data_IF_208656667710
#
_entry.id   IF_208656667710
#
_cell.length_a   1.000
_cell.length_b   1.000
_cell.length_c   1.000
_cell.angle_alpha   90.00
_cell.angle_beta   90.00
_cell.angle_gamma   90.00
#
_symmetry.space_group_name_H-M   'P 1'
#
loop_
_entity.id
_entity.type
_entity.pdbx_description
1 polymer ?
#
# COMPACT_ATOMS: atom_id res chain seq x y z
N UNK A 1 32.46 -10.25 -11.45
CA UNK A 1 30.84 -9.65 -11.63
C UNK A 1 30.64 -9.21 -12.73
N UNK A 2 29.04 -9.44 -13.23
CA UNK A 2 28.90 -9.55 -14.91
C UNK A 2 28.78 -7.72 -14.94
N UNK A 3 29.08 -6.89 -15.78
CA UNK A 3 28.43 -5.20 -15.49
C UNK A 3 26.96 -5.40 -16.14
N UNK A 4 26.43 -6.58 -16.76
CA UNK A 4 25.33 -6.52 -17.35
C UNK A 4 24.28 -6.51 -16.28
N UNK A 5 24.40 -7.24 -14.92
CA UNK A 5 23.08 -7.99 -14.09
C UNK A 5 23.26 -6.41 -13.49
N UNK A 6 24.13 -5.65 -12.94
CA UNK A 6 24.39 -4.47 -12.12
C UNK A 6 23.25 -3.15 -13.20
N UNK A 7 23.28 -3.52 -14.13
CA UNK A 7 22.50 -2.25 -15.24
C UNK A 7 20.89 -2.75 -15.14
N UNK A 8 20.74 -4.06 -15.39
CA UNK A 8 19.53 -4.71 -15.31
C UNK A 8 18.94 -4.13 -13.71
N UNK A 9 19.22 -4.69 -13.07
CA UNK A 9 19.17 -4.59 -11.41
C UNK A 9 18.81 -2.83 -11.17
N UNK A 10 19.49 -2.11 -11.82
CA UNK A 10 19.71 -0.40 -11.74
C UNK A 10 18.56 -0.10 -12.41
N UNK A 11 17.95 -0.65 -13.33
CA UNK A 11 16.77 -0.49 -14.59
C UNK A 11 16.01 -0.97 -14.10
N UNK A 12 15.38 -1.67 -13.11
CA UNK A 12 14.17 -2.52 -12.86
C UNK A 12 14.10 -2.03 -11.33
N UNK A 13 15.21 -1.53 -10.30
CA UNK A 13 15.42 -0.36 -9.05
C UNK A 13 14.21 0.69 -9.54
N UNK A 14 14.63 1.34 -10.49
CA UNK A 14 14.29 2.69 -10.96
C UNK A 14 13.01 2.94 -12.20
N UNK A 15 12.38 1.49 -12.21
CA UNK A 15 11.18 1.03 -12.80
C UNK A 15 9.94 1.26 -11.52
N UNK A 16 10.74 0.22 -9.84
CA UNK A 16 9.82 0.54 -9.15
C UNK A 16 9.81 1.53 -8.43
N UNK A 17 10.63 2.67 -8.46
CA UNK A 17 10.01 3.49 -8.02
C UNK A 17 9.43 4.57 -8.29
N UNK A 18 8.98 4.44 -9.53
CA UNK A 18 8.06 5.22 -10.38
C UNK A 18 6.94 4.68 -10.13
N UNK A 19 6.60 3.10 -9.86
CA UNK A 19 4.94 2.48 -9.49
C UNK A 19 4.82 2.98 -8.27
N UNK A 20 6.27 2.93 -6.98
CA UNK A 20 5.65 3.51 -5.86
C UNK A 20 5.22 5.14 -5.75
N UNK A 21 5.73 5.51 -6.33
CA UNK A 21 5.32 7.01 -6.54
C UNK A 21 3.86 7.59 -7.33
N UNK A 22 3.40 6.80 -8.41
CA UNK A 22 2.10 6.39 -9.54
C UNK A 22 1.50 5.71 -8.26
N UNK A 23 1.44 4.97 -6.75
CA UNK A 23 0.62 4.25 -6.03
C UNK A 23 0.88 5.76 -4.84
N UNK A 24 1.24 6.34 -4.71
CA UNK A 24 1.83 7.48 -3.53
C UNK A 24 0.49 8.53 -4.04
N UNK A 25 0.57 8.76 -5.28
CA UNK A 25 -0.38 9.64 -5.60
C UNK A 25 -1.97 9.38 -5.69
N UNK A 26 -1.96 8.15 -6.57
CA UNK A 26 -3.02 6.96 -6.31
C UNK A 26 -4.12 7.36 -4.87
N UNK A 27 -3.10 6.63 -3.93
CA UNK A 27 -3.44 6.50 -2.30
C UNK A 27 -4.01 7.40 -1.62
N UNK A 28 -3.23 9.07 -2.34
CA UNK A 28 -3.98 10.08 -1.50
C UNK A 28 -3.01 10.58 -0.91
N UNK A 29 -1.80 10.42 -0.75
CA UNK A 29 -0.47 10.93 0.21
C UNK A 29 -0.06 12.38 0.08
N UNK A 30 -0.03 12.16 -1.50
CA UNK A 30 0.45 13.44 -2.05
C UNK A 30 -0.57 14.44 -2.35
N UNK A 31 -2.05 14.20 -2.81
CA UNK A 31 -3.35 14.66 -3.35
C UNK A 31 -4.42 14.27 -3.05
N UNK A 32 -5.38 15.02 -1.89
CA UNK A 32 -6.28 14.68 -1.04
C UNK A 32 -7.34 13.66 -1.78
N UNK A 33 -7.51 12.73 -1.03
CA UNK A 33 -9.00 12.12 -1.68
C UNK A 33 -9.99 13.09 -1.68
N UNK A 34 -10.43 14.03 -0.88
CA UNK A 34 -11.96 14.83 -1.50
C UNK A 34 -11.76 15.16 -2.94
N UNK A 35 -10.43 15.84 -3.34
CA UNK A 35 -10.75 16.62 -4.77
C UNK A 35 -10.01 15.27 -5.95
N UNK A 36 -10.31 14.08 -5.35
CA UNK A 36 -10.11 12.96 -6.57
C UNK A 36 -11.40 12.08 -7.35
N UNK A 37 -10.96 11.95 -8.77
CA UNK A 37 -12.49 12.01 -9.11
C UNK A 37 -13.02 10.35 -8.80
N UNK A 38 -14.10 10.22 -8.77
CA UNK A 38 -14.40 8.58 -8.42
C UNK A 38 -14.00 7.16 -8.62
N UNK A 39 -13.65 7.40 -10.11
CA UNK A 39 -13.30 6.25 -10.57
C UNK A 39 -11.73 6.00 -10.23
N UNK A 40 -11.21 7.08 -9.79
CA UNK A 40 -9.45 6.91 -9.45
C UNK A 40 -9.80 6.71 -7.83
N UNK A 41 -10.95 6.94 -6.88
CA UNK A 41 -10.58 6.30 -5.75
C UNK A 41 -11.13 4.77 -5.95
N UNK A 42 -12.26 4.68 -6.77
CA UNK A 42 -12.38 3.00 -6.93
C UNK A 42 -11.00 2.47 -6.87
N UNK A 43 -10.10 2.49 -7.95
CA UNK A 43 -8.70 2.10 -7.57
C UNK A 43 -7.84 2.11 -7.06
N UNK A 44 -7.98 3.33 -6.15
CA UNK A 44 -7.16 3.48 -4.68
C UNK A 44 -7.75 2.56 -3.75
N UNK A 45 -8.99 1.90 -3.52
CA UNK A 45 -9.45 1.43 -2.80
C UNK A 45 -8.47 0.04 -2.63
N UNK A 46 -7.83 -0.36 -3.56
CA UNK A 46 -7.27 -1.45 -4.01
C UNK A 46 -5.78 -1.43 -3.08
N UNK A 47 -5.20 -0.29 -3.17
CA UNK A 47 -3.89 0.01 -2.16
C UNK A 47 -4.35 0.10 -0.63
N UNK A 48 -3.14 -0.57 -0.17
CA UNK A 48 -3.28 -0.10 1.53
C UNK A 48 -3.08 1.44 1.81
N UNK A 49 -2.03 2.15 0.96
CA UNK A 49 -1.82 3.41 1.24
C UNK A 49 -3.12 4.46 0.93
N UNK A 50 -4.32 4.08 0.12
CA UNK A 50 -5.90 4.67 0.25
C UNK A 50 -6.47 4.19 1.84
N UNK A 51 -6.16 3.29 2.82
CA UNK A 51 -7.09 3.29 3.81
C UNK A 51 -5.88 3.80 5.17
N UNK A 52 -4.90 4.12 4.92
CA UNK A 52 -4.15 4.38 6.19
C UNK A 52 -4.10 6.14 5.58
N UNK A 53 -4.09 6.18 4.65
CA UNK A 53 -4.68 8.43 4.42
C UNK A 53 -6.22 8.18 4.91
N UNK A 54 -7.08 7.13 4.64
CA UNK A 54 -8.55 7.45 5.31
C UNK A 54 -8.53 7.11 6.78
N UNK A 55 -7.59 6.51 7.32
CA UNK A 55 -7.33 6.82 8.89
C UNK A 55 -7.00 7.77 9.40
N UNK A 56 -5.50 7.76 9.11
CA UNK A 56 -4.88 9.37 9.31
C UNK A 56 -6.11 10.72 9.16
N UNK A 57 -6.51 10.91 8.15
CA UNK A 57 -7.66 12.12 8.14
C UNK A 57 -8.15 12.29 9.31
N UNK A 58 -9.30 10.75 9.54
CA UNK A 58 -10.02 10.59 10.51
C UNK A 58 -9.63 11.21 11.95
N UNK A 59 -8.70 10.33 12.27
CA UNK A 59 -7.47 10.78 13.51
C UNK A 59 -7.17 12.08 13.54
N UNK A 60 -6.90 12.88 12.52
CA UNK A 60 -6.67 14.48 12.67
C UNK A 60 -7.93 15.22 12.73
N UNK A 61 -9.39 14.69 12.09
CA UNK A 61 -10.24 15.14 12.11
C UNK A 61 -10.72 15.37 14.00
N UNK A 62 -10.46 14.32 14.74
CA UNK A 62 -10.71 13.88 15.78
C UNK A 62 -10.53 14.88 16.60
N UNK A 63 -11.98 15.55 17.08
CA UNK A 63 -12.25 16.27 17.95
C UNK A 63 -12.94 16.01 19.33
N UNK A 64 -13.47 14.99 19.65
CA UNK A 64 -14.22 14.36 20.23
C UNK A 64 -14.33 12.69 20.57
N UNK A 65 -13.64 12.19 21.22
CA UNK A 65 -13.42 10.38 21.42
C UNK A 65 -14.83 9.61 21.68
N UNK A 66 -15.62 9.88 20.55
CA UNK A 66 -17.05 8.95 20.65
C UNK A 66 -16.64 8.05 19.83
N UNK A 67 -17.31 6.64 20.38
CA UNK A 67 -17.31 5.51 19.69
C UNK A 67 -17.50 5.63 18.06
N UNK A 68 -18.71 6.38 18.13
CA UNK A 68 -18.70 6.69 16.57
C UNK A 68 -17.84 7.06 15.69
N UNK A 69 -16.85 8.13 16.02
CA UNK A 69 -15.67 8.56 15.23
C UNK A 69 -14.60 7.54 15.38
N UNK A 70 -14.33 6.49 16.31
CA UNK A 70 -13.55 5.52 16.25
C UNK A 70 -13.89 4.46 15.32
N UNK A 71 -14.60 4.25 14.51
CA UNK A 71 -15.75 2.89 14.00
C UNK A 71 -14.93 3.08 12.64
N UNK A 72 -14.45 4.08 11.61
CA UNK A 72 -14.21 4.63 10.41
C UNK A 72 -12.61 3.99 10.97
N UNK A 73 -12.07 4.55 11.73
CA UNK A 73 -10.58 4.96 11.76
C UNK A 73 -10.08 3.10 12.07
N UNK A 74 -10.94 1.89 13.31
CA UNK A 74 -10.33 0.79 13.48
C UNK A 74 -10.76 0.16 12.16
N UNK A 75 -11.71 0.36 11.32
CA UNK A 75 -12.33 -0.63 10.47
C UNK A 75 -11.19 -0.40 9.12
N UNK A 76 -10.60 0.87 9.02
CA UNK A 76 -9.09 1.37 7.72
C UNK A 76 -7.86 0.34 8.44
N UNK A 77 -7.60 0.09 9.94
CA UNK A 77 -6.78 -0.04 10.38
C UNK A 77 -7.06 -1.82 10.13
N UNK A 78 -8.12 -2.54 10.41
CA UNK A 78 -8.55 -3.33 10.12
C UNK A 78 -8.09 -4.18 8.60
N UNK A 79 -8.49 -3.30 7.89
CA UNK A 79 -8.04 -3.05 5.70
C UNK A 79 -6.42 -3.48 6.19
N UNK A 80 -5.94 -2.72 6.01
CA UNK A 80 -4.29 -2.52 6.36
C UNK A 80 -3.45 -3.64 6.64
N UNK A 81 -4.23 -4.33 8.45
CA UNK A 81 -3.37 -5.87 8.43
C UNK A 81 -3.85 -6.86 7.49
N UNK A 82 -5.28 -6.98 7.22
CA UNK A 82 -5.26 -7.72 5.63
C UNK A 82 -4.52 -7.74 4.69
N UNK A 83 -4.07 -5.97 4.07
CA UNK A 83 -3.14 -6.60 3.69
C UNK A 83 -1.67 -7.15 3.69
N UNK A 84 -1.32 -6.37 5.11
CA UNK A 84 0.26 -6.99 5.60
C UNK A 84 -0.33 -8.59 5.56
N UNK A 85 -1.28 -9.02 6.08
CA UNK A 85 -1.21 -10.77 6.08
C UNK A 85 -1.20 -11.30 5.04
N UNK A 86 -2.17 -10.91 3.89
CA UNK A 86 -2.01 -11.07 2.12
C UNK A 86 -0.71 -11.28 1.69
N UNK A 87 0.08 -9.73 1.96
CA UNK A 87 1.58 -9.81 1.34
C UNK A 87 2.26 -10.90 2.42
N UNK A 88 2.31 -11.18 3.43
CA UNK A 88 3.15 -12.30 4.03
C UNK A 88 2.93 -13.17 3.68
N UNK A 89 1.72 -14.16 3.71
CA UNK A 89 1.32 -15.38 3.05
C UNK A 89 1.80 -15.27 1.82
N UNK A 90 1.91 -14.08 1.08
CA UNK A 90 2.63 -14.87 -0.81
C UNK A 90 3.55 -14.56 -0.86
N UNK A 91 4.38 -13.70 0.27
CA UNK A 91 6.08 -14.03 0.71
C UNK A 91 6.28 -15.20 1.07
N UNK A 92 5.35 -15.60 2.25
CA UNK A 92 6.30 -16.91 2.58
C UNK A 92 5.86 -18.10 1.56
N UNK A 93 4.81 -18.28 0.63
CA UNK A 93 4.64 -19.45 -0.54
C UNK A 93 5.90 -18.93 -1.29
N UNK A 94 5.93 -18.05 -2.13
CA UNK A 94 7.33 -17.83 -2.86
C UNK A 94 8.45 -18.32 -2.09
N UNK A 95 8.51 -17.68 -0.96
CA UNK A 95 9.60 -18.27 -0.35
C UNK A 95 10.34 -19.93 -0.56
N UNK A 96 8.60 -20.63 0.14
CA UNK A 96 9.01 -21.83 -0.06
C UNK A 96 9.33 -22.68 -1.17
N UNK A 97 8.75 -22.14 -2.16
CA UNK A 97 8.78 -22.49 -3.35
C UNK A 97 10.23 -22.42 -4.13
N UNK A 98 10.78 -21.15 -3.81
CA UNK A 98 12.22 -21.16 -3.93
C UNK A 98 13.48 -21.75 -3.38
N UNK A 99 12.73 -22.16 -2.28
CA UNK A 99 13.56 -23.42 -1.22
C UNK A 99 13.75 -24.71 -1.83
N UNK A 100 12.94 -25.15 -2.13
CA UNK A 100 12.31 -26.56 -2.75
C UNK A 100 12.80 -27.09 -4.25
N UNK A 101 13.18 -26.00 -5.21
CA UNK A 101 13.74 -25.59 -6.15
C UNK A 101 14.93 -25.71 -6.26
N UNK A 102 15.86 -25.33 -5.42
CA UNK A 102 17.54 -25.55 -5.01
C UNK A 102 17.96 -27.02 -4.11
N UNK A 103 16.93 -27.90 -4.15
CA UNK A 103 17.23 -29.26 -3.69
C UNK A 103 17.00 -30.36 -4.48
#
# INVERSE_FOLDING_TARGET
MNQYDGRNFATASTGLLMIDWGMSFLGGVFVPQSIMSKPVLAVAKFLPSYWFIQANDAIGELSVFTGESLRPIFGSIFIQLGFAVAIFSVTLLLSKERTVSYL
#
